data_IF_934121526551
#
_entry.id   IF_934121526551
#
_cell.length_a   1.000
_cell.length_b   1.000
_cell.length_c   1.000
_cell.angle_alpha   90.00
_cell.angle_beta   90.00
_cell.angle_gamma   90.00
#
_symmetry.space_group_name_H-M   'P 1'
#
loop_
_entity.id
_entity.type
_entity.pdbx_description
1 polymer ?
#
# COMPACT_ATOMS: atom_id res chain seq x y z
N UNK A 1 45.97 52.33 17.36
CA UNK A 1 45.66 51.02 17.42
C UNK A 1 44.70 50.41 16.41
N UNK A 2 44.86 49.48 16.12
CA UNK A 2 44.29 49.01 14.74
C UNK A 2 43.02 48.11 15.72
N UNK A 3 41.75 48.19 14.99
CA UNK A 3 40.60 47.08 15.85
C UNK A 3 40.33 45.95 14.90
N UNK A 4 40.86 45.20 15.80
CA UNK A 4 40.25 43.46 15.55
C UNK A 4 39.10 43.33 14.73
N UNK A 5 38.58 42.53 13.40
CA UNK A 5 37.47 42.65 13.40
C UNK A 5 37.40 41.23 13.57
N UNK A 6 36.49 40.65 14.34
CA UNK A 6 36.74 38.99 14.59
C UNK A 6 35.23 38.48 13.37
N UNK A 7 36.02 38.10 12.55
CA UNK A 7 34.89 37.55 11.20
C UNK A 7 34.62 36.06 12.03
N UNK A 8 33.11 36.15 12.35
CA UNK A 8 32.51 34.98 12.36
C UNK A 8 31.92 33.93 11.39
N UNK A 9 32.70 32.87 11.62
CA UNK A 9 32.27 31.88 9.83
C UNK A 9 31.29 30.78 10.27
N UNK A 10 30.30 31.25 10.15
CA UNK A 10 29.23 30.17 10.43
C UNK A 10 28.79 29.10 9.54
N UNK A 11 29.65 27.94 9.69
CA UNK A 11 29.69 26.74 8.75
C UNK A 11 28.52 25.92 9.30
N UNK A 12 28.20 25.73 8.15
CA UNK A 12 26.65 25.51 8.09
C UNK A 12 26.84 23.83 7.86
N UNK A 13 26.26 23.03 8.69
CA UNK A 13 26.88 21.58 8.81
C UNK A 13 25.42 21.06 7.93
N UNK A 14 26.09 20.59 6.86
CA UNK A 14 25.00 20.17 5.56
C UNK A 14 24.80 18.33 6.45
N UNK A 15 23.92 18.44 7.08
CA UNK A 15 23.53 16.90 7.79
C UNK A 15 22.79 15.90 6.10
N UNK A 16 23.91 15.01 5.75
CA UNK A 16 23.50 14.08 4.93
C UNK A 16 22.57 13.34 4.98
N UNK A 17 21.20 13.10 5.04
CA UNK A 17 20.22 11.96 5.64
C UNK A 17 20.69 10.78 4.48
N UNK A 18 21.08 10.08 5.51
CA UNK A 18 21.02 8.44 5.11
C UNK A 18 20.17 8.31 4.49
N UNK A 19 19.84 8.10 3.45
CA UNK A 19 18.31 6.98 2.48
C UNK A 19 18.66 5.70 3.15
N UNK A 20 18.14 5.26 3.35
CA UNK A 20 18.24 3.68 3.80
C UNK A 20 17.75 2.83 2.28
N UNK A 21 18.06 2.11 1.69
CA UNK A 21 17.29 1.15 0.48
C UNK A 21 16.15 0.94 1.40
N UNK A 22 15.23 1.03 0.37
CA UNK A 22 13.92 0.26 0.60
C UNK A 22 14.06 -1.21 0.33
N UNK A 23 13.03 -1.68 0.26
CA UNK A 23 12.88 -3.05 0.21
C UNK A 23 12.93 -3.79 -1.17
N UNK A 24 11.98 -2.76 -2.45
CA UNK A 24 12.26 -3.21 -3.44
C UNK A 24 13.66 -2.63 -3.86
N UNK A 25 14.24 -1.37 -3.78
CA UNK A 25 15.51 -1.17 -3.89
C UNK A 25 16.31 -2.47 -3.86
N UNK A 26 16.54 -3.18 -2.79
CA UNK A 26 16.95 -5.19 -2.01
C UNK A 26 16.82 -5.24 -3.49
N UNK A 27 15.40 -5.96 -3.43
CA UNK A 27 15.46 -6.78 -4.70
C UNK A 27 15.78 -6.60 -6.24
N UNK A 28 16.18 -5.14 -6.45
CA UNK A 28 16.32 -4.46 -7.42
C UNK A 28 17.82 -5.01 -7.94
N UNK A 29 18.65 -4.96 -6.80
CA UNK A 29 19.77 -4.81 -6.51
C UNK A 29 20.42 -6.45 -6.50
N UNK A 30 19.19 -7.63 -6.07
CA UNK A 30 19.78 -8.77 -6.04
C UNK A 30 18.59 -9.55 -8.00
N UNK A 31 18.39 -8.42 -8.86
CA UNK A 31 18.16 -8.78 -10.09
C UNK A 31 16.86 -9.63 -10.01
N UNK A 32 16.04 -9.08 -9.21
CA UNK A 32 14.53 -9.47 -8.88
C UNK A 32 14.15 -7.84 -8.31
N UNK A 33 13.62 -7.64 -9.49
CA UNK A 33 12.52 -6.43 -8.82
C UNK A 33 11.66 -6.70 -9.19
N UNK A 34 10.96 -5.37 -8.25
CA UNK A 34 9.54 -5.81 -7.49
C UNK A 34 8.41 -5.40 -8.73
N UNK A 35 7.75 -6.54 -9.19
CA UNK A 35 6.86 -6.56 -10.27
C UNK A 35 5.32 -5.59 -9.59
N UNK A 36 4.73 -5.62 -8.30
CA UNK A 36 3.95 -4.72 -7.91
C UNK A 36 4.30 -4.63 -6.48
N UNK A 37 4.51 -3.33 -5.74
CA UNK A 37 5.17 -2.97 -4.58
C UNK A 37 4.08 -1.77 -3.94
N UNK A 38 3.13 -2.54 -2.95
CA UNK A 38 1.77 -1.94 -2.12
C UNK A 38 2.36 -2.09 -0.99
N UNK A 39 1.93 -0.30 -0.56
CA UNK A 39 2.31 0.32 1.13
C UNK A 39 1.53 1.10 1.15
N UNK A 40 0.57 1.13 2.55
CA UNK A 40 -0.09 2.59 2.78
C UNK A 40 0.62 3.22 3.84
N UNK A 41 1.66 2.64 4.21
CA UNK A 41 2.36 3.07 5.42
C UNK A 41 3.49 3.33 4.98
N UNK A 42 4.30 3.65 3.98
CA UNK A 42 5.77 3.67 3.05
C UNK A 42 6.24 3.73 1.92
N UNK A 43 6.84 4.42 1.74
CA UNK A 43 7.45 4.34 0.03
C UNK A 43 8.42 2.77 0.22
N UNK A 44 8.04 2.35 -0.31
CA UNK A 44 8.67 0.62 -0.83
C UNK A 44 10.51 1.03 -1.40
N UNK A 45 10.51 2.05 -2.32
CA UNK A 45 11.56 2.47 -3.17
C UNK A 45 12.23 3.50 -2.66
N UNK A 46 13.48 4.02 -2.23
CA UNK A 46 14.32 5.20 -1.22
C UNK A 46 14.13 6.36 -2.11
N UNK A 47 13.91 6.20 -3.51
CA UNK A 47 13.35 7.33 -4.05
C UNK A 47 12.01 7.98 -4.93
N UNK A 48 11.25 6.72 -3.94
CA UNK A 48 10.24 7.21 -4.17
C UNK A 48 8.95 8.02 -3.68
N UNK A 49 8.48 9.02 -4.37
CA UNK A 49 7.40 10.57 -3.90
C UNK A 49 6.14 10.26 -4.17
N UNK A 50 5.48 9.40 -5.05
CA UNK A 50 4.53 9.32 -5.61
C UNK A 50 3.56 9.39 -4.39
N UNK A 51 1.97 8.84 -4.91
CA UNK A 51 0.93 8.61 -3.79
C UNK A 51 0.63 6.83 -3.25
N UNK A 52 1.08 6.67 -2.38
CA UNK A 52 0.85 5.61 -1.68
C UNK A 52 -0.60 4.99 -1.38
N UNK A 53 -1.65 5.74 -1.61
CA UNK A 53 -2.85 5.38 -1.40
C UNK A 53 -4.01 6.20 -1.59
N UNK A 54 -5.24 6.12 -2.21
CA UNK A 54 -6.11 7.05 -2.22
C UNK A 54 -6.87 7.01 -0.93
N UNK A 55 -7.88 7.98 -0.45
CA UNK A 55 -8.89 7.62 0.06
C UNK A 55 -9.83 8.49 -0.19
N UNK A 56 -11.28 8.26 -0.20
CA UNK A 56 -12.55 9.08 -0.09
C UNK A 56 -13.11 9.38 1.09
N UNK A 57 -13.61 10.29 1.04
CA UNK A 57 -14.48 10.98 2.67
C UNK A 57 -15.51 10.78 2.15
N UNK A 58 -16.27 10.10 3.11
CA UNK A 58 -18.22 9.99 3.05
C UNK A 58 -19.03 11.12 3.43
N UNK A 59 -18.45 12.24 3.21
CA UNK A 59 -19.34 13.32 3.90
C UNK A 59 -19.60 13.84 2.50
N UNK A 60 -19.22 14.04 1.27
CA UNK A 60 -19.35 14.29 0.33
C UNK A 60 -18.89 13.71 -1.09
N UNK A 61 -17.80 12.40 -0.98
CA UNK A 61 -17.29 11.27 -1.95
C UNK A 61 -16.53 12.45 -2.43
N UNK A 62 -15.51 12.92 -2.07
CA UNK A 62 -14.41 13.94 -2.30
C UNK A 62 -13.50 12.86 -2.64
N UNK A 63 -12.35 12.66 -3.10
CA UNK A 63 -11.19 11.80 -2.87
C UNK A 63 -9.75 12.68 -2.37
N UNK A 64 -8.88 12.40 -1.90
CA UNK A 64 -7.50 12.95 -1.75
C UNK A 64 -6.19 11.78 -1.86
N UNK A 65 -5.03 12.11 -2.09
CA UNK A 65 -3.65 10.80 -2.03
C UNK A 65 -3.03 11.04 -1.18
N UNK A 66 -2.50 9.94 -0.73
CA UNK A 66 -2.01 10.27 0.52
C UNK A 66 -0.38 9.92 -0.12
N UNK A 67 0.79 10.70 -0.43
CA UNK A 67 2.12 10.70 -0.60
C UNK A 67 3.04 9.94 0.93
N UNK A 68 4.32 9.82 0.54
CA UNK A 68 5.41 9.75 1.89
C UNK A 68 5.67 10.99 2.11
N UNK A 69 6.21 11.55 3.65
CA UNK A 69 6.91 12.86 4.24
C UNK A 69 7.81 13.27 3.10
N UNK A 70 8.16 12.28 2.91
CA UNK A 70 9.66 12.78 1.81
C UNK A 70 10.08 11.27 0.94
N UNK A 71 10.74 11.63 -0.31
CA UNK A 71 11.12 10.21 -1.14
C UNK A 71 11.63 9.02 0.17
N UNK A 72 11.27 7.97 -0.24
CA UNK A 72 11.60 6.51 0.69
C UNK A 72 10.80 6.95 2.08
N UNK A 73 10.20 7.72 2.39
CA UNK A 73 9.65 7.74 4.01
C UNK A 73 8.34 7.13 4.06
N UNK A 74 7.92 7.17 5.38
CA UNK A 74 6.87 6.70 5.54
C UNK A 74 5.58 7.87 5.29
N UNK A 75 4.61 7.46 5.12
CA UNK A 75 2.76 8.20 4.69
C UNK A 75 2.45 9.03 5.77
N UNK A 76 2.53 10.17 4.89
CA UNK A 76 2.09 11.63 5.16
C UNK A 76 0.14 11.24 5.96
N UNK A 77 0.50 10.89 6.93
CA UNK A 77 -1.22 10.19 7.88
C UNK A 77 -1.81 11.62 8.32
N UNK A 78 -0.79 13.28 8.44
CA UNK A 78 -1.79 14.36 8.84
C UNK A 78 -2.51 14.49 7.46
N UNK A 79 -2.00 14.25 6.20
CA UNK A 79 -3.19 14.68 4.52
C UNK A 79 -4.25 13.85 5.11
N UNK A 80 -4.32 12.67 5.61
CA UNK A 80 -5.32 12.09 5.83
C UNK A 80 -6.49 12.10 6.73
N UNK A 81 -5.97 12.25 8.05
CA UNK A 81 -6.37 12.95 9.20
C UNK A 81 -6.91 14.65 9.27
N UNK A 82 -6.78 15.04 8.43
CA UNK A 82 -6.69 16.71 8.15
C UNK A 82 -8.12 16.23 6.71
N UNK A 83 -7.97 15.56 5.82
CA UNK A 83 -8.78 15.28 4.92
C UNK A 83 -10.30 14.56 5.81
N UNK A 84 -10.11 13.58 6.27
CA UNK A 84 -11.05 13.02 7.06
C UNK A 84 -11.60 13.28 8.24
N UNK A 85 -11.36 14.52 8.63
CA UNK A 85 -11.82 14.62 10.20
C UNK A 85 -13.30 15.48 9.80
N UNK A 86 -13.70 14.89 11.25
CA UNK A 86 -15.36 15.01 11.11
C UNK A 86 -16.21 13.69 10.09
N UNK A 87 -15.78 12.69 9.39
CA UNK A 87 -16.28 12.02 8.71
C UNK A 87 -15.60 10.83 8.86
N UNK A 88 -16.12 9.73 8.27
CA UNK A 88 -15.62 8.50 7.42
C UNK A 88 -14.26 8.73 6.69
N UNK A 89 -13.74 8.05 6.07
CA UNK A 89 -13.18 7.49 5.05
C UNK A 89 -12.71 6.08 4.40
N UNK A 90 -12.57 5.92 3.51
CA UNK A 90 -12.85 4.70 3.15
C UNK A 90 -11.51 4.87 2.05
N UNK A 91 -10.03 3.74 1.66
CA UNK A 91 -9.30 3.60 0.69
C UNK A 91 -10.26 3.06 -0.26
N UNK A 92 -9.46 3.63 -1.48
CA UNK A 92 -10.22 3.33 -2.66
C UNK A 92 -9.00 3.17 -3.39
N UNK A 93 -7.94 3.55 -3.53
CA UNK A 93 -7.18 2.78 -4.44
C UNK A 93 -5.31 2.73 -3.26
N UNK A 94 -4.74 1.68 -4.15
CA UNK A 94 -3.24 1.19 -2.78
C UNK A 94 -2.77 1.17 -4.72
N UNK A 95 -1.96 2.00 -4.68
CA UNK A 95 -0.78 2.36 -5.54
C UNK A 95 0.18 1.50 -5.48
N UNK A 96 0.33 0.46 -6.78
CA UNK A 96 1.95 0.14 -7.02
C UNK A 96 2.91 1.46 -7.28
N UNK A 97 3.72 1.43 -6.78
CA UNK A 97 5.12 1.87 -6.59
C UNK A 97 6.48 1.47 -7.36
N UNK A 98 6.17 0.04 -8.27
CA UNK A 98 7.35 -0.54 -9.22
C UNK A 98 7.40 0.33 -9.95
N UNK A 99 6.28 1.24 -10.69
CA UNK A 99 6.09 1.65 -11.91
C UNK A 99 5.40 1.16 -13.11
N UNK A 100 4.94 0.06 -12.54
CA UNK A 100 4.37 -0.90 -14.08
C UNK A 100 2.26 -0.84 -14.10
N UNK A 101 1.97 0.33 -12.91
CA UNK A 101 1.08 0.21 -12.54
C UNK A 101 -0.23 -0.71 -12.24
N UNK A 102 0.40 -1.57 -11.62
CA UNK A 102 -0.12 -2.73 -10.80
C UNK A 102 -1.10 -2.60 -9.61
N UNK A 103 -1.51 -0.92 -9.83
CA UNK A 103 -2.60 -0.75 -8.59
C UNK A 103 -3.79 -1.63 -8.52
N UNK A 104 -3.72 -1.48 -6.61
CA UNK A 104 -5.14 -2.50 -6.16
C UNK A 104 -6.44 -1.49 -6.44
N UNK A 105 -7.61 -2.15 -6.75
CA UNK A 105 -9.13 -0.93 -6.82
C UNK A 105 -9.78 -2.20 -5.87
N UNK A 106 -10.90 -1.69 -5.64
CA UNK A 106 -11.88 -2.52 -5.32
C UNK A 106 -12.11 -3.62 -5.82
N UNK A 107 -12.28 -4.74 -5.07
CA UNK A 107 -12.14 -6.02 -5.64
C UNK A 107 -13.82 -6.11 -6.38
N UNK A 108 -13.83 -6.89 -7.65
CA UNK A 108 -15.38 -6.56 -8.46
C UNK A 108 -15.81 -7.93 -8.00
N UNK A 109 -17.00 -7.96 -8.47
CA UNK A 109 -18.05 -9.61 -8.32
C UNK A 109 -17.35 -10.16 -9.37
N UNK A 110 -17.07 -11.65 -8.74
CA UNK A 110 -16.90 -12.61 -9.83
C UNK A 110 -17.79 -14.35 -9.77
N UNK A 111 -16.62 -15.24 -9.43
CA UNK A 111 -16.98 -16.17 -9.07
C UNK A 111 -17.82 -16.53 -7.22
N UNK A 112 -17.46 -15.23 -6.48
CA UNK A 112 -17.78 -14.89 -5.26
C UNK A 112 -18.73 -13.34 -5.42
N UNK A 113 -19.43 -13.26 -4.50
CA UNK A 113 -19.87 -11.76 -4.62
C UNK A 113 -19.42 -11.40 -3.12
N UNK A 114 -18.91 -9.80 -3.02
CA UNK A 114 -18.60 -9.23 -1.88
C UNK A 114 -19.63 -8.56 -1.18
N UNK A 115 -20.47 -7.64 0.36
CA UNK A 115 -21.36 -7.41 0.70
C UNK A 115 -21.83 -6.06 -0.53
N UNK A 116 -21.32 -5.21 -0.84
CA UNK A 116 -21.03 -3.86 -1.23
C UNK A 116 -22.29 -3.96 -2.66
N UNK A 117 -22.48 -3.04 -2.88
CA UNK A 117 -23.99 -2.74 -4.30
C UNK A 117 -22.98 -3.71 -5.58
N UNK A 118 -23.90 -4.44 -6.02
CA UNK A 118 -23.26 -5.46 -7.05
C UNK A 118 -22.46 -6.02 -6.81
N UNK A 119 -21.98 -6.43 -6.07
CA UNK A 119 -21.32 -7.36 -5.74
C UNK A 119 -19.88 -7.59 -5.69
N UNK A 120 -19.66 -6.51 -5.41
CA UNK A 120 -18.24 -5.71 -5.09
C UNK A 120 -17.86 -6.16 -3.69
N UNK A 121 -16.42 -5.93 -3.45
CA UNK A 121 -16.20 -6.34 -1.97
C UNK A 121 -16.02 -4.66 -1.28
N UNK A 122 -16.15 -4.87 -0.11
CA UNK A 122 -15.73 -3.30 1.36
C UNK A 122 -14.43 -2.94 1.00
N UNK A 123 -14.26 -1.54 0.74
CA UNK A 123 -13.30 -0.74 0.98
C UNK A 123 -13.30 -0.84 2.24
N UNK A 124 -11.50 -0.92 2.23
CA UNK A 124 -11.42 -1.30 3.91
C UNK A 124 -11.55 0.19 4.43
N UNK A 125 -11.81 0.79 5.98
CA UNK A 125 -11.68 1.69 6.43
C UNK A 125 -10.36 2.73 6.92
N UNK A 126 -9.61 3.86 6.22
CA UNK A 126 -8.67 4.63 6.15
C UNK A 126 -7.90 4.76 7.18
N UNK A 127 -8.59 4.75 8.62
CA UNK A 127 -8.40 4.73 10.50
C UNK A 127 -8.38 3.60 10.83
N UNK A 128 -8.61 2.48 10.28
CA UNK A 128 -9.17 0.93 10.46
C UNK A 128 -7.44 0.65 10.80
N UNK A 129 -6.41 0.72 10.66
CA UNK A 129 -5.39 0.34 11.40
C UNK A 129 -4.20 0.77 11.41
N UNK A 130 -4.24 1.84 12.16
CA UNK A 130 -2.90 3.00 12.86
C UNK A 130 -1.71 2.10 13.24
N UNK A 131 -0.72 3.03 12.73
CA UNK A 131 -0.05 2.16 12.93
C UNK A 131 1.44 3.47 13.47
N UNK A 132 1.92 3.12 14.08
CA UNK A 132 3.68 3.77 14.43
C UNK A 132 5.02 3.13 13.58
N UNK A 133 5.32 3.90 13.04
CA UNK A 133 6.24 3.69 12.15
C UNK A 133 8.01 4.56 11.66
N UNK A 134 8.80 4.60 12.89
CA UNK A 134 9.72 4.97 12.92
C UNK A 134 9.57 6.31 13.69
N UNK A 135 8.69 6.33 14.77
CA UNK A 135 8.29 7.72 15.39
C UNK A 135 7.20 8.45 14.54
N UNK A 136 6.92 7.79 13.64
CA UNK A 136 5.41 8.56 12.90
C UNK A 136 4.95 7.72 12.59
N UNK A 137 3.26 8.65 12.88
CA UNK A 137 2.36 7.88 12.85
C UNK A 137 1.84 7.40 10.99
N UNK A 138 1.41 6.22 10.79
CA UNK A 138 1.03 5.76 9.37
C UNK A 138 -0.54 4.79 10.03
N UNK A 139 -1.10 4.55 8.46
CA UNK A 139 -2.30 3.57 8.64
C UNK A 139 -1.83 2.50 7.37
N UNK A 140 -2.12 1.45 8.07
CA UNK A 140 -2.49 0.15 7.05
C UNK A 140 -3.57 -0.32 6.89
N UNK A 141 -3.82 -1.57 6.11
CA UNK A 141 -5.21 -1.91 5.47
C UNK A 141 -5.47 -3.00 6.49
N UNK A 142 -6.73 -2.57 7.52
CA UNK A 142 -7.41 -3.57 8.06
C UNK A 142 -8.80 -3.98 7.36
N UNK A 143 -8.26 -5.55 6.64
CA UNK A 143 -9.12 -6.16 6.12
C UNK A 143 -10.57 -6.86 6.56
N UNK A 144 -11.23 -6.49 6.80
CA UNK A 144 -12.64 -7.03 7.64
C UNK A 144 -12.83 -8.10 6.47
N UNK A 145 -13.64 -9.50 7.13
CA UNK A 145 -14.27 -9.79 6.26
C UNK A 145 -15.40 -9.53 5.06
N UNK A 146 -14.82 -9.81 3.93
CA UNK A 146 -15.99 -9.20 3.08
C UNK A 146 -14.90 -8.09 1.69
N UNK A 147 -13.77 -7.34 2.83
CA UNK A 147 -13.06 -6.09 2.04
C UNK A 147 -11.76 -7.17 1.04
N UNK A 148 -11.85 -6.30 0.10
CA UNK A 148 -10.98 -6.58 -1.15
C UNK A 148 -10.26 -5.69 -1.92
N UNK A 149 -9.26 -5.80 -2.52
CA UNK A 149 -8.97 -5.45 -3.66
C UNK A 149 -8.41 -5.97 -4.38
N UNK A 150 -8.54 -5.98 -5.88
CA UNK A 150 -7.48 -6.66 -6.78
C UNK A 150 -7.26 -5.55 -7.89
N UNK A 151 -6.20 -6.57 -8.69
CA UNK A 151 -6.30 -5.73 -10.80
C UNK A 151 -6.46 -7.32 -10.93
N UNK A 152 -6.94 -7.26 -12.37
CA UNK A 152 -7.49 -8.08 -13.17
C UNK A 152 -6.33 -7.86 -14.38
N UNK A 153 -5.63 -6.55 -14.40
CA UNK A 153 -4.51 -6.16 -15.48
C UNK A 153 -3.34 -5.96 -15.34
N UNK A 154 -2.53 -6.79 -14.66
CA UNK A 154 -1.31 -6.78 -14.57
C UNK A 154 -0.30 -6.95 -15.00
N UNK A 155 1.18 -6.40 -15.17
CA UNK A 155 2.19 -5.70 -15.72
C UNK A 155 3.16 -6.56 -15.61
N UNK A 156 3.50 -8.08 -16.28
CA UNK A 156 4.55 -8.29 -15.70
C UNK A 156 4.59 -9.63 -14.91
N UNK A 157 3.46 -9.71 -13.99
CA UNK A 157 3.61 -10.62 -13.06
C UNK A 157 3.97 -12.19 -13.58
N UNK A 158 4.59 -13.14 -13.07
CA UNK A 158 5.20 -14.62 -13.25
C UNK A 158 3.54 -15.27 -13.87
N UNK A 159 3.61 -16.41 -14.27
CA UNK A 159 2.60 -16.65 -15.17
C UNK A 159 3.30 -18.59 -15.09
N UNK A 160 2.25 -19.45 -14.93
CA UNK A 160 2.26 -20.84 -15.08
C UNK A 160 3.97 -20.78 -14.00
N UNK A 161 4.85 -21.67 -14.43
CA UNK A 161 5.67 -22.12 -13.43
C UNK A 161 7.36 -21.61 -13.19
N UNK A 162 6.66 -20.17 -13.87
CA UNK A 162 7.81 -18.93 -13.63
C UNK A 162 8.36 -18.60 -12.25
N UNK A 163 9.28 -18.52 -11.47
CA UNK A 163 9.56 -18.20 -10.44
C UNK A 163 9.46 -16.92 -9.84
N UNK A 164 8.62 -17.04 -8.55
CA UNK A 164 8.12 -15.76 -8.20
C UNK A 164 8.88 -15.70 -6.36
N UNK A 165 8.72 -14.32 -6.15
CA UNK A 165 9.12 -14.22 -4.62
C UNK A 165 7.39 -13.06 -4.40
N UNK A 166 7.41 -13.89 -3.04
CA UNK A 166 5.96 -12.51 -2.61
C UNK A 166 6.74 -12.14 -1.19
N UNK A 167 6.41 -11.19 -0.34
CA UNK A 167 6.84 -11.10 0.69
C UNK A 167 5.57 -9.66 1.11
N UNK A 168 5.17 -10.19 2.97
CA UNK A 168 3.86 -9.32 3.22
C UNK A 168 4.35 -8.96 4.73
N UNK A 169 4.12 -7.65 5.23
CA UNK A 169 3.95 -7.61 6.26
C UNK A 169 2.35 -7.40 7.21
N UNK A 170 2.61 -8.13 8.18
CA UNK A 170 0.87 -8.53 8.75
C UNK A 170 0.94 -7.88 10.39
N UNK A 171 -0.60 -7.31 10.88
CA UNK A 171 -0.21 -7.77 12.22
C UNK A 171 -0.30 -9.02 12.91
N UNK A 172 -0.01 -9.77 13.49
CA UNK A 172 0.59 -10.99 13.90
C UNK A 172 -0.95 -10.48 15.59
N UNK A 173 -1.15 -9.91 15.71
CA UNK A 173 -2.28 -9.35 16.73
C UNK A 173 -3.49 -9.36 16.84
N UNK A 174 -3.79 -9.01 15.34
CA UNK A 174 -5.12 -9.23 14.89
C UNK A 174 -5.82 -10.93 13.98
N UNK A 175 -6.20 -11.11 14.47
CA UNK A 175 -6.47 -12.30 14.13
C UNK A 175 -8.27 -12.97 14.32
N UNK A 176 -8.57 -14.04 13.69
CA UNK A 176 -10.03 -14.69 14.34
C UNK A 176 -9.96 -16.18 13.94
N UNK A 177 -10.92 -16.74 14.08
CA UNK A 177 -11.10 -18.03 14.10
C UNK A 177 -11.69 -18.53 12.66
N UNK A 178 -11.81 -17.40 12.01
CA UNK A 178 -12.40 -17.27 10.67
C UNK A 178 -11.43 -16.93 9.59
N UNK A 179 -11.04 -18.14 8.80
CA UNK A 179 -10.30 -18.01 7.76
C UNK A 179 -10.34 -17.03 6.90
N UNK A 180 -9.99 -16.22 5.71
CA UNK A 180 -8.36 -16.29 5.67
C UNK A 180 -7.95 -14.93 5.35
N UNK A 181 -6.96 -14.57 5.53
CA UNK A 181 -6.78 -13.57 4.50
C UNK A 181 -5.59 -13.70 3.71
N UNK A 182 -5.23 -13.38 2.38
CA UNK A 182 -4.03 -13.52 1.75
C UNK A 182 -3.68 -12.37 0.69
N UNK A 183 -2.42 -12.40 0.02
CA UNK A 183 -1.79 -11.13 -0.21
C UNK A 183 -0.69 -12.35 -1.51
N UNK A 184 -1.05 -11.31 -3.20
CA UNK A 184 -0.26 -12.12 -3.71
C UNK A 184 -0.97 -12.27 -5.51
N UNK A 185 -0.83 -13.06 -6.13
CA UNK A 185 -1.41 -13.06 -7.10
C UNK A 185 -2.52 -14.31 -7.22
N UNK A 186 -3.15 -14.27 -8.20
CA UNK A 186 -4.53 -15.17 -8.05
C UNK A 186 -4.71 -15.03 -9.73
N UNK A 187 -5.85 -15.34 -10.16
CA UNK A 187 -6.59 -15.79 -11.46
C UNK A 187 -6.13 -14.95 -12.32
N UNK A 188 -6.55 -14.86 -13.85
CA UNK A 188 -6.23 -13.49 -14.46
C UNK A 188 -7.57 -13.21 -14.53
N UNK A 189 -8.42 -13.39 -13.61
CA UNK A 189 -10.03 -12.99 -13.71
C UNK A 189 -10.58 -13.18 -12.38
N UNK A 190 -11.62 -12.66 -12.26
CA UNK A 190 -12.20 -12.98 -10.42
C UNK A 190 -13.52 -14.18 -10.38
N UNK A 191 -13.43 -14.88 -11.60
CA UNK A 191 -14.33 -16.31 -11.92
C UNK A 191 -14.05 -17.14 -11.43
N UNK A 192 -12.94 -17.36 -10.78
CA UNK A 192 -12.23 -18.33 -9.85
C UNK A 192 -13.21 -20.10 -10.20
N UNK A 193 -12.15 -20.22 -11.07
CA UNK A 193 -12.60 -21.34 -12.51
C UNK A 193 -11.85 -22.63 -11.63
N UNK A 194 -11.34 -22.38 -10.43
CA UNK A 194 -10.62 -23.34 -9.96
C UNK A 194 -8.91 -23.92 -10.73
N UNK A 195 -8.83 -22.79 -11.87
CA UNK A 195 -7.67 -23.37 -12.56
C UNK A 195 -6.82 -22.13 -12.58
N UNK A 196 -5.64 -22.55 -11.83
CA UNK A 196 -4.58 -22.18 -10.60
C UNK A 196 -3.49 -21.11 -12.19
N UNK A 197 -4.36 -20.49 -12.79
CA UNK A 197 -3.23 -19.38 -13.42
C UNK A 197 -2.70 -18.29 -12.56
N UNK A 198 -1.50 -18.67 -11.92
CA UNK A 198 -0.75 -16.97 -11.15
C UNK A 198 -0.96 -15.99 -11.86
N UNK A 199 -1.59 -14.80 -12.28
CA UNK A 199 -1.44 -13.76 -12.79
C UNK A 199 -1.86 -11.92 -12.28
N UNK A 200 -2.74 -12.33 -11.00
CA UNK A 200 -3.05 -10.60 -10.61
C UNK A 200 -2.86 -10.55 -8.91
N UNK A 201 -1.71 -9.67 -8.57
CA UNK A 201 -1.71 -9.21 -7.25
C UNK A 201 -3.13 -9.22 -7.13
N UNK A 202 -3.44 -9.75 -5.94
CA UNK A 202 -4.53 -9.37 -5.14
C UNK A 202 -4.40 -9.06 -3.57
N UNK A 203 -5.45 -8.71 -2.45
CA UNK A 203 -6.05 -8.74 -1.36
C UNK A 203 -6.98 -9.27 -1.22
N UNK A 204 -7.14 -10.68 -1.47
CA UNK A 204 -8.48 -10.89 -1.48
C UNK A 204 -9.03 -11.53 0.13
N UNK A 205 -10.45 -11.02 -0.12
CA UNK A 205 -11.34 -11.09 0.70
C UNK A 205 -11.46 -12.82 1.18
N UNK A 206 -12.24 -12.98 2.60
CA UNK A 206 -12.68 -14.23 3.65
C UNK A 206 -13.40 -15.13 2.54
N UNK A 207 -13.02 -16.08 1.94
CA UNK A 207 -13.76 -16.51 1.23
C UNK A 207 -14.05 -18.04 2.20
N UNK A 208 -15.10 -18.39 3.03
CA UNK A 208 -15.69 -19.11 3.93
C UNK A 208 -15.61 -20.31 3.32
N UNK A 209 -15.20 -21.07 2.96
CA UNK A 209 -15.47 -22.86 2.60
C UNK A 209 -16.24 -23.12 3.64
N UNK A 210 -17.56 -23.60 3.27
CA UNK A 210 -18.48 -24.07 3.83
C UNK A 210 -18.14 -25.81 3.59
#
# INVERSE_FOLDING_TARGET
MPSQRNTLVLGLAATASVVTAGPCDIYATGNTPCIAAHSTTRALYSSFSGSLYQVKRGSDGATTNVAPLSAGGVANAATQDKFCANTTCLITIIYDQSGRGNHLTQAPPGGFKGPEANGYDNLAAADGAPVTLNGQKAYGVFVSPGTGYRNDKVSGSATGDAAEGMYAVLDGTHYNGACCFDYGNAETNNLDTGKWHKTSPSIPTDKRRR
#
